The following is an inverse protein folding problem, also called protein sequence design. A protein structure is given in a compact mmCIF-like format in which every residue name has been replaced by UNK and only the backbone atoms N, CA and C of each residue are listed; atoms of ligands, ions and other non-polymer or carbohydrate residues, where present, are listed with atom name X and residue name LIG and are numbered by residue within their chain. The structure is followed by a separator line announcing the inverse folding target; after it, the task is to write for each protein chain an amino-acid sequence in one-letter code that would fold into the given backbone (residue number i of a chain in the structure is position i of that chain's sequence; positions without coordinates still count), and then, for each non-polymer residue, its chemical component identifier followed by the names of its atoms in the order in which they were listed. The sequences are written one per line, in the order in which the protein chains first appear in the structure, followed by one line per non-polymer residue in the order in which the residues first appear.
data_IF_395435745488
#
_entry.id   IF_395435745488
#
_cell.length_a   1.000
_cell.length_b   1.000
_cell.length_c   1.000
_cell.angle_alpha   90.00
_cell.angle_beta   90.00
_cell.angle_gamma   90.00
#
_symmetry.space_group_name_H-M   'P 1'
#
loop_
_entity.id
_entity.type
_entity.pdbx_description
1 polymer ?
#
# COMPACT_ATOMS: atom_id res chain seq x y z
N UNK A 1 -28.93 6.97 -35.36
CA UNK A 1 -28.51 6.04 -34.77
C UNK A 1 -27.10 6.44 -33.90
N UNK A 2 -26.78 6.72 -33.11
CA UNK A 2 -25.29 7.41 -32.33
C UNK A 2 -24.23 5.94 -32.05
N UNK A 3 -23.21 6.13 -32.98
CA UNK A 3 -22.72 5.40 -32.46
C UNK A 3 -21.21 5.90 -31.59
N UNK A 4 -21.72 5.22 -30.85
CA UNK A 4 -20.65 5.05 -29.46
C UNK A 4 -19.51 4.57 -29.85
N UNK A 5 -18.56 5.52 -30.10
CA UNK A 5 -17.33 4.85 -30.21
C UNK A 5 -17.20 3.85 -29.15
N UNK A 6 -17.06 2.32 -30.01
CA UNK A 6 -16.17 1.15 -28.84
C UNK A 6 -14.86 1.07 -28.44
N UNK A 7 -14.18 2.26 -27.80
CA UNK A 7 -13.11 2.42 -27.23
C UNK A 7 -13.29 0.86 -26.34
N UNK A 8 -12.27 -0.11 -26.50
CA UNK A 8 -12.22 -0.87 -25.93
C UNK A 8 -12.09 -0.68 -24.42
N UNK A 9 -12.61 -1.52 -23.14
CA UNK A 9 -13.38 -1.20 -21.76
C UNK A 9 -11.47 -1.55 -21.55
N UNK A 10 -11.54 -0.36 -20.79
CA UNK A 10 -10.00 -0.42 -20.56
C UNK A 10 -10.72 -0.23 -18.62
N UNK A 11 -9.57 -1.34 -17.97
CA UNK A 11 -10.19 -2.07 -16.31
C UNK A 11 -8.96 -1.33 -16.07
N UNK A 12 -9.10 -0.65 -14.89
CA UNK A 12 -7.94 0.12 -13.78
C UNK A 12 -8.18 -0.52 -12.46
N UNK A 13 -7.24 -1.25 -12.20
CA UNK A 13 -6.84 -1.71 -10.52
C UNK A 13 -6.19 -0.74 -9.51
N UNK A 14 -6.98 -0.55 -8.44
CA UNK A 14 -6.53 0.47 -7.52
C UNK A 14 -6.44 -0.35 -5.90
N UNK A 15 -5.40 -0.59 -5.89
CA UNK A 15 -5.02 -0.92 -4.98
C UNK A 15 -4.48 0.48 -3.55
N UNK A 16 -4.98 0.21 -2.62
CA UNK A 16 -5.64 1.52 -1.48
C UNK A 16 -5.14 0.83 -0.25
N UNK A 17 -4.21 1.58 0.71
CA UNK A 17 -3.93 1.82 2.42
C UNK A 17 -4.81 3.10 2.84
N UNK A 18 -5.13 2.60 4.35
CA UNK A 18 -5.04 3.34 5.22
C UNK A 18 -4.60 2.69 6.45
N UNK A 19 -4.69 4.28 7.54
CA UNK A 19 -4.64 3.76 9.12
C UNK A 19 -2.99 3.05 9.60
N UNK A 20 -2.22 3.22 8.47
CA UNK A 20 -0.99 2.12 8.72
C UNK A 20 -0.23 2.15 9.86
N UNK A 21 -0.13 3.33 10.43
CA UNK A 21 -0.10 3.78 11.79
C UNK A 21 1.54 3.20 12.89
N UNK A 22 2.78 3.37 11.45
CA UNK A 22 3.87 3.11 11.67
C UNK A 22 4.36 1.72 11.74
N UNK A 23 3.31 0.52 11.15
CA UNK A 23 3.39 -0.72 11.17
C UNK A 23 4.39 -1.48 9.94
N UNK A 24 5.97 -1.25 10.63
CA UNK A 24 6.35 -1.58 9.41
C UNK A 24 6.62 -2.65 8.91
N UNK A 25 6.93 -3.50 10.45
CA UNK A 25 7.24 -5.01 10.79
C UNK A 25 6.14 -5.59 10.92
N UNK A 26 5.56 -6.91 10.39
CA UNK A 26 4.26 -7.41 10.92
C UNK A 26 4.20 -7.44 12.64
N UNK A 27 2.98 -7.96 12.71
CA UNK A 27 2.13 -7.99 13.84
C UNK A 27 2.62 -9.21 14.80
N UNK A 28 3.42 -8.79 16.00
CA UNK A 28 3.59 -9.81 16.55
C UNK A 28 2.65 -11.12 16.96
N UNK A 29 3.73 -12.38 17.13
CA UNK A 29 2.92 -13.19 16.84
C UNK A 29 1.94 -14.01 17.80
N UNK A 30 2.05 -12.81 19.45
CA UNK A 30 0.92 -13.05 20.23
C UNK A 30 -0.22 -12.04 20.21
N UNK A 31 -0.36 -11.47 19.01
CA UNK A 31 -1.70 -10.50 18.36
C UNK A 31 -2.45 -11.17 18.44
N UNK A 32 -3.58 -11.21 19.29
CA UNK A 32 -5.10 -11.77 19.10
C UNK A 32 -5.64 -12.00 17.86
N UNK A 33 -5.50 -11.06 16.84
CA UNK A 33 -5.97 -11.34 15.74
C UNK A 33 -5.55 -10.89 14.62
N UNK A 34 -4.34 -10.82 14.59
CA UNK A 34 -3.10 -10.42 13.14
C UNK A 34 -1.56 -10.96 13.63
N UNK A 35 -1.89 -12.23 14.22
CA UNK A 35 -0.13 -12.73 14.44
C UNK A 35 0.32 -12.84 12.66
N UNK A 36 1.50 -12.09 12.55
CA UNK A 36 2.51 -12.52 11.69
C UNK A 36 2.15 -11.78 10.51
N UNK A 37 0.80 -10.96 10.56
CA UNK A 37 0.67 -10.72 9.14
C UNK A 37 0.63 -9.07 9.28
N UNK A 38 0.45 -8.48 7.75
CA UNK A 38 0.86 -7.10 8.01
C UNK A 38 2.73 -6.57 7.57
N UNK A 39 2.87 -5.62 7.82
CA UNK A 39 3.88 -5.06 7.52
C UNK A 39 4.56 -4.69 6.24
N UNK A 40 5.00 -3.80 5.70
CA UNK A 40 5.47 -3.13 4.56
C UNK A 40 6.61 -4.31 3.72
N UNK A 41 6.95 -5.39 3.78
CA UNK A 41 7.82 -6.38 2.98
C UNK A 41 6.51 -7.02 2.57
N UNK A 42 5.91 -7.66 3.07
CA UNK A 42 4.48 -8.48 2.68
C UNK A 42 3.83 -7.60 1.88
N UNK A 43 3.06 -6.53 2.13
CA UNK A 43 2.65 -5.34 1.37
C UNK A 43 3.39 -5.34 -0.14
N UNK A 44 4.74 -5.10 -0.04
CA UNK A 44 5.57 -5.09 -1.57
C UNK A 44 5.66 -5.91 -2.17
N UNK A 45 5.69 -6.82 -1.58
CA UNK A 45 5.51 -8.07 -2.35
C UNK A 45 4.03 -8.84 -3.08
N UNK A 46 3.07 -8.16 -2.29
CA UNK A 46 1.75 -8.28 -2.85
C UNK A 46 0.90 -7.42 -4.23
N UNK A 47 2.06 -6.21 -3.71
CA UNK A 47 2.07 -5.05 -4.62
C UNK A 47 2.28 -4.83 -6.37
N UNK A 48 3.83 -6.05 -6.63
CA UNK A 48 4.90 -6.55 -7.29
C UNK A 48 3.72 -7.47 -7.92
N UNK A 49 3.39 -8.33 -7.21
CA UNK A 49 2.58 -9.46 -7.79
C UNK A 49 1.28 -8.95 -8.74
N UNK A 50 0.56 -7.92 -7.87
CA UNK A 50 -0.32 -7.62 -8.48
C UNK A 50 0.24 -6.40 -10.29
N UNK A 51 1.22 -6.10 -10.26
CA UNK A 51 1.65 -5.03 -11.24
C UNK A 51 2.08 -5.69 -12.01
N UNK A 52 2.41 -7.05 -11.73
CA UNK A 52 2.99 -8.10 -13.11
C UNK A 52 1.98 -8.70 -13.53
N UNK A 53 0.23 -8.87 -12.54
CA UNK A 53 -0.44 -9.42 -13.10
C UNK A 53 -1.72 -8.14 -14.18
N UNK A 54 -1.61 -7.01 -13.99
CA UNK A 54 -2.44 -6.25 -14.38
C UNK A 54 -1.99 -5.26 -15.02
N UNK A 55 -2.30 -4.54 -16.55
CA UNK A 55 -1.73 -3.15 -16.92
C UNK A 55 -1.82 -2.12 -16.52
N UNK A 56 -2.86 -1.37 -15.52
CA UNK A 56 -2.89 -0.18 -15.30
C UNK A 56 -3.39 -0.26 -13.88
N UNK A 57 -2.54 -0.15 -12.70
CA UNK A 57 -2.55 0.01 -11.66
C UNK A 57 -2.12 1.26 -10.83
N UNK A 58 -2.78 1.96 -9.97
CA UNK A 58 -2.79 2.84 -9.05
C UNK A 58 -2.37 2.31 -7.54
N UNK A 59 -1.94 2.84 -6.87
CA UNK A 59 -1.11 2.60 -5.49
C UNK A 59 -1.20 3.85 -4.93
N UNK A 60 -2.66 3.85 -3.72
CA UNK A 60 -2.66 5.09 -2.86
C UNK A 60 -2.67 4.66 -1.54
N UNK A 61 -2.81 5.63 -0.80
CA UNK A 61 -2.86 5.79 0.63
C UNK A 61 -3.68 6.53 1.10
N UNK A 62 -4.63 6.59 2.33
CA UNK A 62 -5.52 7.60 2.35
C UNK A 62 -5.31 8.64 3.69
N UNK A 63 -4.25 8.53 4.18
CA UNK A 63 -3.55 9.33 5.20
C UNK A 63 -3.54 7.89 6.61
N UNK A 64 -2.96 8.75 7.77
CA UNK A 64 -2.75 8.07 9.11
C UNK A 64 -1.43 7.36 8.78
N UNK A 65 -0.66 7.23 8.04
CA UNK A 65 1.19 6.77 7.94
C UNK A 65 1.32 6.55 9.11
N UNK A 66 1.36 7.65 9.76
CA UNK A 66 2.16 8.06 10.94
C UNK A 66 1.62 7.46 12.15
N UNK A 67 3.00 7.37 13.32
CA UNK A 67 2.49 7.38 14.59
C UNK A 67 1.83 6.19 15.04
N UNK A 68 1.97 5.23 15.76
CA UNK A 68 1.57 3.80 16.22
C UNK A 68 2.72 2.67 16.86
N UNK A 69 3.82 2.91 16.09
CA UNK A 69 4.56 2.02 16.80
C UNK A 69 6.31 2.84 16.90
N UNK A 70 7.39 2.83 17.81
CA UNK A 70 8.30 3.24 17.85
C UNK A 70 8.89 3.91 16.79
N UNK A 71 9.15 3.17 16.06
CA UNK A 71 9.51 3.72 14.83
C UNK A 71 9.02 5.37 14.17
N UNK A 72 7.93 5.75 14.54
CA UNK A 72 7.77 7.15 14.37
C UNK A 72 8.54 8.05 15.34
N UNK A 73 8.94 7.50 16.91
CA UNK A 73 9.34 8.86 17.48
C UNK A 73 10.94 8.78 17.75
N UNK A 74 11.79 7.54 16.91
CA UNK A 74 13.09 7.44 16.41
C UNK A 74 13.51 8.47 15.51
N UNK A 75 12.61 8.20 13.98
CA UNK A 75 12.97 8.58 13.03
C UNK A 75 11.82 9.68 11.70
N UNK A 76 10.65 9.94 13.31
CA UNK A 76 10.24 10.91 12.62
C UNK A 76 9.33 10.72 11.38
N UNK A 77 8.70 9.45 10.56
CA UNK A 77 8.16 9.51 9.70
C UNK A 77 9.49 9.24 8.59
N UNK A 78 10.71 8.57 8.59
CA UNK A 78 11.61 8.82 7.39
C UNK A 78 11.61 7.36 6.79
N UNK A 79 11.26 6.24 7.18
CA UNK A 79 11.58 4.78 7.02
C UNK A 79 10.04 4.75 6.21
N UNK A 80 8.58 5.24 6.40
CA UNK A 80 7.56 5.05 6.01
C UNK A 80 7.74 5.71 4.45
N UNK A 81 8.48 6.69 4.90
CA UNK A 81 8.02 7.68 3.51
C UNK A 81 9.51 6.89 2.54
N UNK A 82 10.56 6.41 3.01
CA UNK A 82 11.46 5.63 2.37
C UNK A 82 10.73 4.50 1.41
N UNK A 83 10.42 3.60 2.17
CA UNK A 83 9.68 2.33 2.12
C UNK A 83 8.44 2.45 0.76
N UNK A 84 7.61 3.49 0.88
CA UNK A 84 6.64 3.99 0.44
C UNK A 84 6.91 4.26 -0.70
N UNK A 85 7.97 5.54 -1.15
CA UNK A 85 8.75 5.78 -2.62
C UNK A 85 9.17 4.49 -2.71
N UNK A 86 9.57 3.49 -2.27
CA UNK A 86 10.76 2.76 -2.73
C UNK A 86 9.40 1.54 -3.61
N UNK A 87 8.12 1.60 -2.87
CA UNK A 87 7.10 0.91 -3.46
C UNK A 87 5.84 1.55 -4.44
N UNK A 88 6.52 2.67 -4.81
CA UNK A 88 6.06 3.48 -5.60
C UNK A 88 4.69 4.40 -5.81
N UNK A 89 4.25 4.42 -3.93
CA UNK A 89 3.31 4.76 -4.58
C UNK A 89 2.65 6.24 -5.28
N UNK A 90 1.43 6.42 -5.91
CA UNK A 90 0.94 7.36 -6.85
C UNK A 90 1.18 8.57 -6.01
N UNK A 91 0.13 8.40 -4.88
CA UNK A 91 -0.38 9.50 -3.64
C UNK A 91 -0.67 8.89 -2.69
N UNK A 92 -0.26 10.30 -1.73
CA UNK A 92 -0.80 9.98 -0.42
C UNK A 92 -1.09 10.93 0.57
#
# INVERSE_FOLDING_TARGET
MEALAAGAATSLTILHTNDMHSRIDPFPDDDQRYAGRGGMSARAAIIQQIRDSEQHVLLLDSGDIFQGTPYFNYYGGAPELELMSAMQYDAA
#
